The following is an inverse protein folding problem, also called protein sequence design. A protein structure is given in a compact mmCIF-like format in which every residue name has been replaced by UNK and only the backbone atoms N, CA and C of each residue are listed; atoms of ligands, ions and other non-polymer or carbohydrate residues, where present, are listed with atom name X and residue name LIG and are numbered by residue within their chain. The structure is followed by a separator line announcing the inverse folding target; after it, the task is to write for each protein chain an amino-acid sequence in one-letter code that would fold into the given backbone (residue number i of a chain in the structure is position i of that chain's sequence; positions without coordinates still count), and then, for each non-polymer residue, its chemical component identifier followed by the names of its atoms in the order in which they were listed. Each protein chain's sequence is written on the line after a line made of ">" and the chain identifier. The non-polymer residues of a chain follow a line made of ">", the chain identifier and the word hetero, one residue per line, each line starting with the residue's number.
data_IF_721940937695
#
_entry.id   IF_721940937695
#
_cell.length_a   1.000
_cell.length_b   1.000
_cell.length_c   1.000
_cell.angle_alpha   90.00
_cell.angle_beta   90.00
_cell.angle_gamma   90.00
#
_symmetry.space_group_name_H-M   'P 1'
#
loop_
_entity.id
_entity.type
_entity.pdbx_description
1 polymer ?
#
# COMPACT_ATOMS: atom_id res chain seq x y z
N UNK A 1 -13.37 11.84 -0.40
CA UNK A 1 -11.72 11.79 -0.47
C UNK A 1 -11.24 10.86 -1.42
N UNK A 2 -10.00 11.48 -2.32
CA UNK A 2 -9.48 10.82 -3.70
C UNK A 2 -8.91 9.72 -3.18
N UNK A 3 -8.74 8.46 -3.33
CA UNK A 3 -7.75 7.61 -2.83
C UNK A 3 -6.55 7.43 -3.63
N UNK A 4 -6.47 7.62 -4.92
CA UNK A 4 -5.71 7.14 -5.62
C UNK A 4 -5.03 8.60 -6.17
N UNK A 5 -3.65 8.81 -6.27
CA UNK A 5 -3.30 10.13 -6.26
C UNK A 5 -3.18 10.76 -8.20
N UNK A 6 -3.19 11.80 -7.88
CA UNK A 6 -3.57 12.54 -9.24
C UNK A 6 -2.40 12.19 -10.41
N UNK A 7 -1.45 11.56 -10.12
CA UNK A 7 -0.10 11.39 -11.00
C UNK A 7 -0.40 10.05 -11.46
N UNK A 8 -0.94 9.33 -10.59
CA UNK A 8 -1.29 7.85 -10.79
C UNK A 8 -2.71 7.62 -11.87
N UNK A 9 -3.77 8.37 -11.65
CA UNK A 9 -4.66 8.58 -11.98
C UNK A 9 -4.21 8.77 -14.00
N UNK A 10 -3.62 10.34 -13.95
CA UNK A 10 -3.17 10.72 -14.94
C UNK A 10 -2.72 9.27 -16.10
N UNK A 11 -1.73 8.42 -15.42
CA UNK A 11 -1.50 7.45 -16.35
C UNK A 11 -1.97 6.50 -16.60
N UNK A 12 -2.93 6.21 -15.14
CA UNK A 12 -4.12 5.22 -15.67
C UNK A 12 -4.89 5.65 -16.42
N UNK A 13 -4.90 6.90 -17.10
CA UNK A 13 -5.76 7.15 -18.53
C UNK A 13 -5.09 6.93 -19.87
N UNK A 14 -3.83 6.89 -19.74
CA UNK A 14 -3.04 6.86 -20.79
C UNK A 14 -2.79 5.10 -20.95
N UNK A 15 -2.71 4.41 -19.60
CA UNK A 15 -2.27 3.29 -20.16
C UNK A 15 -2.81 2.54 -20.28
N UNK A 16 -2.10 1.29 -21.29
CA UNK A 16 -3.01 -0.44 -21.54
C UNK A 16 -3.60 -0.99 -20.29
N UNK A 17 -4.96 -1.54 -19.96
CA UNK A 17 -5.43 -1.86 -18.99
C UNK A 17 -4.52 -3.28 -18.04
N UNK A 18 -3.82 -3.83 -19.58
CA UNK A 18 -2.36 -4.86 -18.68
C UNK A 18 -1.09 -4.63 -18.19
N UNK A 19 -0.88 -3.24 -18.87
CA UNK A 19 0.16 -2.34 -18.02
C UNK A 19 1.04 -2.95 -16.87
N UNK A 20 1.70 -3.72 -16.51
CA UNK A 20 2.21 -3.52 -15.29
C UNK A 20 2.96 -2.36 -14.63
N UNK A 21 2.73 -2.42 -13.07
CA UNK A 21 3.41 -0.93 -12.73
C UNK A 21 3.43 -0.74 -11.07
N UNK A 22 4.65 -0.39 -10.45
CA UNK A 22 4.70 -0.68 -8.89
C UNK A 22 4.04 0.29 -8.69
N UNK A 23 3.30 -0.04 -7.22
CA UNK A 23 2.46 0.86 -6.98
C UNK A 23 2.51 1.29 -5.36
N UNK A 24 2.91 2.09 -4.12
CA UNK A 24 3.11 2.24 -2.97
C UNK A 24 1.43 2.46 -2.78
N UNK A 25 0.82 1.78 -1.82
CA UNK A 25 -0.35 1.59 -0.90
C UNK A 25 -0.26 1.88 0.34
N UNK A 26 -1.07 2.81 0.79
CA UNK A 26 -0.95 3.18 2.13
C UNK A 26 -2.30 2.67 2.49
N UNK A 27 -2.28 2.07 3.95
CA UNK A 27 -3.18 1.03 4.84
C UNK A 27 -3.69 2.01 6.10
N UNK A 28 -5.01 1.71 6.47
CA UNK A 28 -5.48 2.51 7.53
C UNK A 28 -5.66 1.17 8.52
N UNK A 29 -4.52 1.03 9.38
CA UNK A 29 -4.47 0.32 10.50
C UNK A 29 -4.80 0.99 12.13
N UNK A 30 -5.52 0.43 12.38
CA UNK A 30 -6.56 0.80 13.72
C UNK A 30 -5.49 0.16 15.03
N UNK A 31 -4.67 0.43 15.58
CA UNK A 31 -3.75 0.22 16.67
C UNK A 31 -5.18 -0.13 17.64
N UNK A 32 -5.08 -0.83 18.21
CA UNK A 32 -6.03 -1.63 19.37
C UNK A 32 -5.45 -1.32 21.16
N UNK A 33 -6.20 -0.07 21.62
CA UNK A 33 -5.84 0.33 22.70
C UNK A 33 -6.11 -0.71 23.43
N UNK A 34 -4.93 -1.35 23.63
CA UNK A 34 -5.04 -2.38 25.28
C UNK A 34 -4.31 -1.46 26.54
N UNK A 35 -4.43 -1.56 27.24
CA UNK A 35 -4.06 -0.99 28.80
C UNK A 35 -3.40 -2.30 29.43
N UNK A 36 -2.37 -1.80 30.38
CA UNK A 36 -1.98 -3.20 30.76
C UNK A 36 -0.82 -3.94 30.23
N UNK A 37 -0.80 -4.36 29.31
CA UNK A 37 -0.02 -5.54 28.44
C UNK A 37 1.55 -4.65 28.07
N UNK A 38 2.53 -5.45 28.04
CA UNK A 38 3.92 -5.12 27.64
C UNK A 38 4.34 -4.64 26.40
N UNK A 39 5.60 -3.92 26.85
CA UNK A 39 5.68 -3.24 24.89
C UNK A 39 6.04 -4.54 24.32
N UNK A 40 6.60 -5.43 24.28
CA UNK A 40 6.44 -6.29 23.27
C UNK A 40 5.03 -7.04 22.53
N UNK A 41 4.14 -7.04 23.94
CA UNK A 41 2.97 -7.83 22.94
C UNK A 41 2.36 -6.35 22.33
N UNK A 42 2.38 -5.34 23.07
CA UNK A 42 1.95 -4.35 22.14
C UNK A 42 2.44 -4.58 20.17
N UNK A 43 3.67 -4.49 20.66
CA UNK A 43 4.58 -4.69 19.00
C UNK A 43 3.73 -5.49 18.26
N UNK A 44 4.05 -6.77 19.04
CA UNK A 44 3.26 -8.38 18.02
C UNK A 44 1.49 -8.10 17.85
N UNK A 45 0.92 -7.54 18.82
CA UNK A 45 -0.82 -7.19 18.64
C UNK A 45 -0.80 -6.29 17.32
N UNK A 46 -0.20 -5.05 17.22
CA UNK A 46 0.45 -4.22 16.05
C UNK A 46 0.83 -4.89 14.85
N UNK A 47 1.69 -5.82 14.58
CA UNK A 47 2.17 -6.60 13.48
C UNK A 47 0.65 -7.25 13.00
N UNK A 48 0.20 -7.92 14.27
CA UNK A 48 -0.86 -8.93 13.62
C UNK A 48 -1.89 -8.27 13.02
N UNK A 49 -2.45 -7.03 13.16
CA UNK A 49 -3.64 -6.13 13.34
C UNK A 49 -3.33 -5.99 11.86
N UNK A 50 -1.99 -5.15 11.55
CA UNK A 50 -1.42 -5.22 10.25
C UNK A 50 -1.37 -6.21 9.20
N UNK A 51 -1.10 -7.52 9.26
CA UNK A 51 -1.27 -8.73 8.75
C UNK A 51 -2.62 -9.27 8.46
N UNK A 52 -3.56 -8.88 9.19
CA UNK A 52 -5.17 -9.09 9.20
C UNK A 52 -5.63 -8.39 8.17
N UNK A 53 -4.81 -6.80 7.81
CA UNK A 53 -5.27 -6.02 6.74
C UNK A 53 -4.65 -6.69 5.41
N UNK A 54 -3.40 -6.63 5.49
CA UNK A 54 -2.36 -7.11 4.25
C UNK A 54 -2.93 -8.38 3.01
N UNK A 55 -3.37 -9.50 4.39
CA UNK A 55 -3.70 -10.75 3.61
C UNK A 55 -4.63 -10.41 2.58
N UNK A 56 -5.88 -10.35 2.56
CA UNK A 56 -7.16 -10.09 1.43
C UNK A 56 -6.35 -9.25 0.50
N UNK A 57 -5.81 -8.00 0.96
CA UNK A 57 -5.16 -7.01 -0.19
C UNK A 57 -4.07 -7.74 -1.15
N UNK A 58 -3.24 -8.68 -0.55
CA UNK A 58 -2.54 -9.27 -1.21
C UNK A 58 -2.68 -10.93 -1.61
N UNK A 59 -3.83 -11.34 -1.73
CA UNK A 59 -4.18 -12.36 -2.13
C UNK A 59 -5.43 -11.46 -3.44
N UNK A 60 -5.76 -10.57 -3.47
CA UNK A 60 -6.15 -9.68 -4.73
C UNK A 60 -5.45 -9.00 -5.60
N UNK A 61 -4.10 -8.97 -5.17
CA UNK A 61 -3.17 -8.58 -5.69
C UNK A 61 -2.75 -9.99 -6.55
N UNK A 62 -2.26 -10.92 -6.12
CA UNK A 62 -1.92 -11.97 -6.73
C UNK A 62 -3.42 -12.75 -7.62
N UNK A 63 -4.24 -12.38 -7.46
CA UNK A 63 -5.45 -12.92 -8.37
C UNK A 63 -5.89 -12.17 -9.43
N UNK A 64 -5.04 -11.09 -9.16
CA UNK A 64 -5.00 -10.15 -10.49
C UNK A 64 -3.69 -10.45 -11.16
N UNK A 65 -2.98 -11.08 -11.00
CA UNK A 65 -1.33 -11.44 -11.58
C UNK A 65 -0.52 -10.16 -11.54
N UNK A 66 -0.55 -10.20 -10.37
CA UNK A 66 0.03 -9.04 -9.65
C UNK A 66 1.10 -9.52 -8.37
N UNK A 67 1.97 -8.65 -8.25
CA UNK A 67 2.81 -9.45 -6.55
C UNK A 67 3.30 -8.57 -5.76
N UNK A 68 3.48 -8.99 -4.14
CA UNK A 68 3.27 -7.58 -3.50
C UNK A 68 5.32 -8.08 -3.72
N UNK A 69 5.66 -6.96 -3.45
CA UNK A 69 7.34 -6.80 -3.62
C UNK A 69 7.86 -6.27 -2.28
N UNK A 70 6.92 -5.66 -1.27
CA UNK A 70 7.46 -5.56 0.23
C UNK A 70 6.27 -5.12 0.66
N UNK A 71 6.60 -5.23 2.02
CA UNK A 71 5.30 -4.80 2.64
C UNK A 71 6.14 -4.35 4.22
N UNK A 72 5.52 -2.83 5.07
CA UNK A 72 5.75 -2.25 6.04
C UNK A 72 5.32 -2.04 7.28
N UNK A 73 5.20 -2.57 7.95
CA UNK A 73 4.41 -2.37 8.99
C UNK A 73 4.38 -1.46 9.64
N UNK A 74 5.14 -0.50 9.89
CA UNK A 74 5.53 0.71 10.69
C UNK A 74 4.84 2.05 10.19
N UNK A 75 4.68 2.23 8.97
CA UNK A 75 4.30 2.59 7.95
C UNK A 75 3.10 2.49 7.20
N UNK A 76 2.80 1.19 7.70
CA UNK A 76 1.31 0.37 7.12
C UNK A 76 1.64 0.99 5.34
N UNK A 77 2.72 0.43 4.82
CA UNK A 77 2.49 0.58 3.66
C UNK A 77 2.68 -1.09 2.75
N UNK A 78 2.36 -1.32 1.45
CA UNK A 78 2.57 -2.33 0.51
C UNK A 78 3.13 -1.59 -0.48
N UNK A 79 4.08 -2.21 -0.77
CA UNK A 79 4.83 -2.60 -2.37
C UNK A 79 4.47 -3.49 -3.30
N UNK A 80 3.97 -3.03 -4.13
CA UNK A 80 3.26 -4.08 -4.92
C UNK A 80 3.59 -3.78 -6.45
N UNK A 81 3.62 -4.55 -7.40
CA UNK A 81 3.71 -4.60 -8.83
C UNK A 81 2.27 -4.73 -9.31
N UNK A 82 1.75 -4.50 -9.96
CA UNK A 82 0.09 -4.75 -10.23
C UNK A 82 -0.10 -4.66 -11.34
N UNK A 83 -1.06 -5.17 -12.33
CA UNK A 83 -1.70 -4.75 -13.85
C UNK A 83 -2.62 -3.13 -13.44
N UNK A 84 -2.82 -2.60 -14.52
CA UNK A 84 -3.54 -1.27 -14.36
C UNK A 84 -4.70 -1.41 -14.11
N UNK A 85 -5.09 -2.48 -14.48
CA UNK A 85 -6.86 -3.13 -14.24
C UNK A 85 -6.95 -2.99 -12.62
N UNK A 86 -5.76 -3.20 -11.86
CA UNK A 86 -6.52 -3.60 -10.64
C UNK A 86 -6.62 -2.51 -9.69
N UNK A 87 -6.25 -1.44 -9.94
CA UNK A 87 -5.73 -0.05 -9.16
C UNK A 87 -7.61 0.25 -8.63
N UNK A 88 -8.49 0.24 -9.37
CA UNK A 88 -9.86 0.67 -8.63
C UNK A 88 -10.28 -0.13 -7.97
N UNK A 89 -10.39 -1.98 -8.05
CA UNK A 89 -10.26 -3.03 -7.22
C UNK A 89 -9.86 -2.31 -5.84
N UNK A 90 -8.16 -2.52 -5.95
CA UNK A 90 -7.66 -1.65 -4.52
C UNK A 90 -8.13 -0.63 -4.16
N UNK A 91 -8.37 0.53 -5.01
CA UNK A 91 -8.90 1.39 -3.80
C UNK A 91 -10.01 1.39 -3.55
N UNK A 92 -11.07 0.18 -3.81
CA UNK A 92 -12.31 0.14 -2.94
C UNK A 92 -12.30 -0.49 -1.83
N UNK A 93 -11.04 -0.78 -1.38
CA UNK A 93 -11.06 -1.78 0.14
C UNK A 93 -10.95 -0.71 1.03
N UNK A 94 -11.90 -0.67 1.79
CA UNK A 94 -11.95 0.31 3.15
C UNK A 94 -10.79 0.72 3.61
N UNK A 95 -9.70 -0.33 4.37
CA UNK A 95 -8.90 -0.39 4.77
C UNK A 95 -7.84 0.22 3.70
N UNK A 96 -7.74 0.29 2.90
CA UNK A 96 -6.34 1.35 1.87
C UNK A 96 -6.90 2.31 1.47
N UNK A 97 -6.07 3.45 2.55
CA UNK A 97 -6.25 5.10 2.45
C UNK A 97 -5.68 5.73 1.58
N UNK A 98 -4.54 5.14 0.56
CA UNK A 98 -3.95 5.99 -0.37
C UNK A 98 -3.53 4.73 -1.24
N UNK A 99 -3.48 5.71 -3.10
CA UNK A 99 -2.39 4.70 -4.23
C UNK A 99 -1.43 5.21 -4.64
N UNK A 100 -0.61 5.13 -4.74
CA UNK A 100 0.30 5.87 -5.88
C UNK A 100 1.56 5.50 -6.33
N UNK A 101 2.26 6.19 -7.24
CA UNK A 101 3.80 5.59 -7.64
C UNK A 101 4.68 5.76 -6.74
N UNK A 102 5.60 5.00 -6.68
CA UNK A 102 7.06 5.18 -6.05
C UNK A 102 7.45 6.23 -6.53
N UNK A 103 7.92 7.30 -5.57
CA UNK A 103 8.57 8.64 -5.77
C UNK A 103 10.26 8.76 -6.27
N UNK A 104 10.66 8.75 -7.05
CA UNK A 104 12.35 9.21 -6.73
C UNK A 104 12.84 10.03 -5.50
N UNK A 105 13.99 9.42 -5.20
CA UNK A 105 14.22 10.93 -4.25
C UNK A 105 15.09 11.86 -4.82
N UNK A 106 14.69 13.05 -4.84
CA UNK A 106 15.43 13.82 -5.81
C UNK A 106 16.11 14.81 -4.77
N UNK A 107 17.38 13.92 -5.21
CA UNK A 107 18.67 14.19 -4.35
C UNK A 107 19.39 15.67 -4.42
N UNK A 108 18.32 16.69 -3.79
CA UNK A 108 18.75 18.32 -3.87
C UNK A 108 20.17 18.40 -3.04
N UNK A 109 21.14 18.26 -4.04
CA UNK A 109 22.77 18.98 -3.39
C UNK A 109 23.50 18.95 -2.18
N UNK A 110 23.70 17.85 -2.09
CA UNK A 110 25.34 18.06 -1.69
C UNK A 110 25.93 18.96 -2.58
N UNK A 111 25.64 19.99 -2.61
CA UNK A 111 26.98 21.24 -3.14
C UNK A 111 28.22 21.32 -2.21
N UNK A 112 29.12 20.93 -3.04
CA UNK A 112 30.61 21.09 -2.37
C UNK A 112 30.65 22.14 -1.29
#
# INVERSE_FOLDING_TARGET
>A
MQKIAAELEAWLEQADSSAMLDLVLELKVHEPKVEGISRSDRIAQSREAFQKIVDPIEETIRRSGGEVTSTAWLNHTILARVPAHTIKNLASFDRVEFLDLPHAINVDRLSP
#
